data_IF_952521752727
#
_entry.id   IF_952521752727
#
_cell.length_a   1.000
_cell.length_b   1.000
_cell.length_c   1.000
_cell.angle_alpha   90.00
_cell.angle_beta   90.00
_cell.angle_gamma   90.00
#
_symmetry.space_group_name_H-M   'P 1'
#
loop_
_entity.id
_entity.type
_entity.pdbx_description
1 polymer ?
#
# COMPACT_ATOMS: atom_id res chain seq x y z
N UNK A 1 33.86 -25.35 -53.22
CA UNK A 1 33.42 -24.08 -53.04
C UNK A 1 31.73 -23.89 -52.45
N UNK A 2 31.08 -25.05 -53.31
CA UNK A 2 29.40 -25.32 -52.90
C UNK A 2 29.39 -25.94 -51.44
N UNK A 3 30.15 -27.00 -51.36
CA UNK A 3 29.61 -27.72 -49.48
C UNK A 3 30.12 -26.85 -48.51
N UNK A 4 31.48 -25.89 -48.76
CA UNK A 4 31.42 -24.85 -47.66
C UNK A 4 30.41 -24.15 -47.32
N UNK A 5 29.89 -23.60 -48.20
CA UNK A 5 28.55 -22.72 -48.52
C UNK A 5 27.31 -23.42 -47.81
N UNK A 6 27.25 -24.88 -48.19
CA UNK A 6 26.50 -25.48 -47.67
C UNK A 6 25.89 -25.81 -45.80
N UNK A 7 27.51 -25.99 -45.87
CA UNK A 7 27.80 -26.11 -44.62
C UNK A 7 27.44 -24.87 -43.42
N UNK A 8 28.00 -23.46 -43.93
CA UNK A 8 27.58 -22.49 -43.41
C UNK A 8 25.91 -21.98 -43.31
N UNK A 9 25.19 -22.57 -44.14
CA UNK A 9 24.16 -22.52 -44.35
C UNK A 9 23.16 -23.01 -43.36
N UNK A 10 23.96 -24.49 -42.84
CA UNK A 10 22.88 -25.41 -42.32
C UNK A 10 23.42 -25.23 -40.93
N UNK A 11 25.08 -24.27 -40.61
CA UNK A 11 25.36 -24.06 -38.96
C UNK A 11 24.58 -22.42 -38.81
N UNK A 12 23.95 -21.66 -39.81
CA UNK A 12 23.05 -20.38 -39.72
C UNK A 12 21.84 -20.75 -39.19
N UNK A 13 21.08 -21.99 -40.00
CA UNK A 13 19.65 -22.26 -39.61
C UNK A 13 19.84 -22.90 -38.14
N UNK A 14 20.58 -23.55 -37.92
CA UNK A 14 21.08 -23.92 -36.28
C UNK A 14 20.62 -23.13 -35.37
N UNK A 15 21.83 -21.70 -35.68
CA UNK A 15 21.97 -20.53 -34.88
C UNK A 15 20.84 -19.95 -34.62
N UNK A 16 20.01 -20.35 -35.44
CA UNK A 16 18.45 -18.84 -35.97
C UNK A 16 17.54 -20.00 -34.99
N UNK A 17 17.79 -20.82 -35.32
CA UNK A 17 16.21 -21.97 -34.46
C UNK A 17 16.47 -22.04 -33.13
N UNK A 18 18.02 -22.19 -32.56
CA UNK A 18 18.43 -22.05 -31.14
C UNK A 18 17.78 -20.86 -30.75
N UNK A 19 18.34 -19.57 -31.14
CA UNK A 19 18.12 -18.23 -31.45
C UNK A 19 16.38 -17.96 -30.59
N UNK A 20 15.83 -18.23 -31.71
CA UNK A 20 14.28 -18.27 -31.77
C UNK A 20 13.68 -19.55 -30.57
N UNK A 21 14.39 -20.41 -29.91
CA UNK A 21 13.83 -21.52 -28.77
C UNK A 21 14.51 -20.59 -27.75
N UNK A 22 15.75 -19.87 -27.45
CA UNK A 22 15.38 -18.61 -26.13
C UNK A 22 14.47 -17.95 -26.36
N UNK A 23 14.41 -17.26 -27.32
CA UNK A 23 13.49 -15.80 -27.06
C UNK A 23 12.26 -16.62 -26.85
N UNK A 24 11.45 -17.57 -27.20
CA UNK A 24 10.12 -17.94 -26.89
C UNK A 24 10.08 -18.63 -25.66
N UNK A 25 11.17 -19.26 -24.98
CA UNK A 25 11.30 -19.71 -23.41
C UNK A 25 11.57 -18.30 -22.79
N UNK A 26 12.04 -17.17 -23.57
CA UNK A 26 12.55 -16.22 -22.21
C UNK A 26 10.95 -15.40 -22.31
N UNK A 27 10.21 -15.16 -23.80
CA UNK A 27 8.81 -15.00 -23.68
C UNK A 27 7.96 -15.63 -22.79
N UNK A 28 7.82 -16.72 -22.53
CA UNK A 28 6.86 -17.69 -22.25
C UNK A 28 7.46 -17.56 -20.49
N UNK A 29 8.92 -17.27 -20.18
CA UNK A 29 8.52 -17.27 -18.47
C UNK A 29 8.19 -15.21 -18.49
N UNK A 30 8.85 -14.60 -19.23
CA UNK A 30 8.31 -12.90 -19.11
C UNK A 30 6.66 -13.40 -18.72
N UNK A 31 5.82 -13.64 -20.25
CA UNK A 31 4.58 -14.03 -19.45
C UNK A 31 4.03 -14.67 -18.74
N UNK A 32 4.50 -15.80 -17.87
CA UNK A 32 4.29 -16.25 -16.33
C UNK A 32 4.54 -15.72 -15.26
N UNK A 33 5.66 -14.77 -15.24
CA UNK A 33 5.83 -13.45 -14.28
C UNK A 33 4.84 -12.73 -14.53
N UNK A 34 4.08 -12.05 -15.75
CA UNK A 34 3.31 -10.97 -15.86
C UNK A 34 1.75 -11.63 -15.86
N UNK A 35 1.83 -12.83 -15.90
CA UNK A 35 0.44 -13.05 -14.95
C UNK A 35 0.11 -13.36 -13.38
N UNK A 36 1.50 -13.56 -13.19
CA UNK A 36 1.29 -13.39 -11.46
C UNK A 36 1.51 -11.92 -11.37
N UNK A 37 2.24 -10.81 -11.95
CA UNK A 37 2.15 -9.27 -11.73
C UNK A 37 1.03 -8.53 -12.29
N UNK A 38 0.07 -9.70 -12.70
CA UNK A 38 -0.60 -8.50 -14.15
C UNK A 38 -1.18 -7.39 -13.00
N UNK A 39 -1.09 -6.13 -14.05
CA UNK A 39 -1.60 -5.03 -13.03
C UNK A 39 -2.49 -5.11 -11.80
N UNK A 40 -2.28 -4.27 -11.00
CA UNK A 40 -3.78 -3.92 -9.63
C UNK A 40 -3.40 -2.26 -10.83
N UNK A 41 -4.01 -2.67 -11.56
CA UNK A 41 -4.24 -1.78 -12.84
C UNK A 41 -5.72 -1.44 -12.58
N UNK A 42 -6.70 -2.03 -11.64
CA UNK A 42 -8.38 -1.46 -12.08
C UNK A 42 -8.10 -1.11 -10.54
N UNK A 43 -8.73 0.38 -10.32
CA UNK A 43 -9.06 1.15 -9.32
C UNK A 43 -10.01 -0.61 -8.98
N UNK A 44 -9.95 -1.19 -8.18
CA UNK A 44 -10.83 -2.31 -7.05
C UNK A 44 -10.68 -0.98 -6.39
N UNK A 45 -11.92 -0.64 -6.11
CA UNK A 45 -12.53 0.18 -4.63
C UNK A 45 -12.53 -1.04 -3.57
N UNK A 46 -11.12 -0.77 -2.75
CA UNK A 46 -10.71 -1.82 -1.75
C UNK A 46 -11.85 -1.67 -1.19
N UNK A 47 -12.29 -2.87 -0.76
CA UNK A 47 -14.10 -2.53 -0.17
C UNK A 47 -14.06 -2.02 1.56
N UNK A 48 -14.56 -1.76 2.03
CA UNK A 48 -14.74 -0.97 3.51
C UNK A 48 -14.88 0.32 2.84
N UNK A 49 -14.65 0.97 4.13
CA UNK A 49 -14.58 2.59 4.39
C UNK A 49 -14.19 3.46 2.45
N UNK A 50 -14.99 4.03 2.28
CA UNK A 50 -14.73 4.88 1.30
C UNK A 50 -13.76 6.08 1.03
N UNK A 51 -12.75 6.61 0.34
CA UNK A 51 -12.11 7.49 0.40
C UNK A 51 -12.90 8.88 0.13
N UNK A 52 -13.33 9.39 1.30
CA UNK A 52 -13.64 11.16 1.36
C UNK A 52 -14.50 10.96 2.94
N UNK A 53 -14.61 9.66 3.38
CA UNK A 53 -15.67 9.65 4.35
C UNK A 53 -14.83 9.83 5.66
N UNK A 54 -15.49 10.26 6.40
CA UNK A 54 -15.12 10.18 7.79
C UNK A 54 -14.90 8.95 8.63
N UNK A 55 -13.47 9.06 9.26
CA UNK A 55 -13.21 7.84 10.32
C UNK A 55 -14.38 7.55 11.19
N UNK A 56 -14.73 6.50 11.59
CA UNK A 56 -15.58 6.19 12.52
C UNK A 56 -14.95 6.68 14.24
N UNK A 57 -14.99 7.20 15.24
CA UNK A 57 -14.30 7.41 15.99
C UNK A 57 -14.28 5.89 16.78
N UNK A 58 -13.09 5.12 16.71
CA UNK A 58 -12.70 4.11 17.40
C UNK A 58 -11.35 4.70 18.24
N UNK A 59 -12.08 3.45 19.24
CA UNK A 59 -9.81 4.21 20.58
C UNK A 59 -9.38 2.43 20.53
N UNK A 60 -8.43 2.57 20.12
CA UNK A 60 -7.52 1.46 20.12
C UNK A 60 -6.74 1.28 21.63
N UNK A 61 -5.83 0.26 21.39
CA UNK A 61 -5.17 0.27 22.77
C UNK A 61 -3.04 0.40 22.39
N UNK A 62 -2.94 1.21 23.36
CA UNK A 62 -1.34 1.29 23.15
C UNK A 62 -0.56 -0.04 24.08
N UNK A 63 0.14 -0.39 23.28
CA UNK A 63 1.76 -1.20 24.17
C UNK A 63 1.37 -1.06 25.22
N UNK A 64 1.40 -0.25 25.73
CA UNK A 64 1.47 0.02 27.41
C UNK A 64 -0.13 0.08 27.91
N UNK A 65 -0.91 -0.36 27.14
CA UNK A 65 -2.67 -0.57 27.55
C UNK A 65 -2.94 1.07 27.73
N UNK A 66 -2.44 2.24 27.07
CA UNK A 66 -3.15 3.68 26.87
C UNK A 66 -4.06 2.90 26.12
N UNK A 67 -4.82 3.94 26.37
CA UNK A 67 -6.20 4.47 25.50
C UNK A 67 -5.66 5.17 24.06
N UNK A 68 -5.82 5.01 22.77
CA UNK A 68 -5.22 5.58 21.79
C UNK A 68 -6.48 6.17 20.58
N UNK A 69 -7.16 7.42 20.58
CA UNK A 69 -8.28 7.89 20.01
C UNK A 69 -7.83 8.00 18.82
N UNK A 70 -9.46 7.02 17.46
CA UNK A 70 -8.74 7.38 16.08
C UNK A 70 -9.83 7.96 15.40
N UNK A 71 -9.98 8.56 14.60
CA UNK A 71 -11.06 9.54 13.82
C UNK A 71 -11.31 10.96 14.30
N UNK A 72 -10.56 11.87 15.27
CA UNK A 72 -10.54 12.47 15.93
C UNK A 72 -10.11 13.46 15.20
N UNK A 73 -10.48 14.86 15.05
CA UNK A 73 -9.57 16.02 14.37
C UNK A 73 -8.20 15.91 15.03
N UNK A 74 -7.02 16.46 14.39
CA UNK A 74 -5.81 16.89 14.02
C UNK A 74 -5.67 18.03 14.16
N UNK A 75 -4.53 18.36 14.30
CA UNK A 75 -3.63 19.88 14.68
C UNK A 75 -3.69 20.01 12.85
N UNK A 76 -4.13 21.72 13.05
CA UNK A 76 -4.09 22.17 11.37
C UNK A 76 -3.10 21.62 10.37
N UNK A 77 -3.49 20.68 9.23
CA UNK A 77 -2.42 20.83 8.40
C UNK A 77 -1.73 19.12 8.61
N UNK A 78 -2.06 18.47 9.48
CA UNK A 78 -1.22 17.29 9.63
C UNK A 78 -2.40 16.37 9.45
N UNK A 79 -1.29 15.34 9.11
CA UNK A 79 -2.01 14.06 7.94
C UNK A 79 -1.09 12.68 9.09
N UNK A 80 -2.30 12.13 9.51
CA UNK A 80 -1.73 10.69 10.11
C UNK A 80 -2.13 9.47 8.74
N UNK A 81 -0.77 8.79 9.10
CA UNK A 81 -0.66 7.93 8.00
C UNK A 81 -0.55 6.45 9.50
N UNK A 82 -1.94 5.60 8.99
CA UNK A 82 -2.40 4.28 9.95
C UNK A 82 -1.39 2.92 8.77
N UNK A 83 -0.54 2.72 9.50
CA UNK A 83 -0.09 1.15 8.55
C UNK A 83 0.09 0.11 9.70
N UNK A 84 -0.90 -1.01 9.03
CA UNK A 84 -1.20 -1.97 9.76
C UNK A 84 0.07 -2.59 9.01
N UNK A 85 0.55 -3.69 10.08
CA UNK A 85 1.49 -4.89 10.03
C UNK A 85 1.68 -6.43 10.81
N UNK A 86 2.45 -7.09 10.80
CA UNK A 86 2.40 -8.42 11.54
C UNK A 86 3.88 -9.06 11.38
N UNK A 87 4.30 -9.29 12.45
CA UNK A 87 5.58 -10.06 12.75
C UNK A 87 5.83 -11.01 11.03
N UNK A 88 4.81 -11.96 10.84
CA UNK A 88 4.71 -12.83 9.77
C UNK A 88 4.89 -12.63 8.08
N UNK A 89 5.14 -11.12 7.93
CA UNK A 89 5.39 -10.26 6.66
C UNK A 89 6.93 -9.64 6.39
N UNK A 90 7.32 -10.99 5.60
CA UNK A 90 8.62 -9.98 4.62
C UNK A 90 8.64 -8.45 4.35
N UNK A 91 7.67 -8.19 3.42
CA UNK A 91 7.04 -6.91 2.80
C UNK A 91 7.22 -5.68 3.86
N UNK A 92 6.68 -5.73 5.10
CA UNK A 92 6.30 -5.17 6.66
C UNK A 92 7.78 -5.19 7.02
N UNK A 93 8.89 -6.03 7.16
CA UNK A 93 9.91 -5.95 7.49
C UNK A 93 10.84 -4.87 6.97
N UNK A 94 10.84 -4.76 5.69
CA UNK A 94 11.13 -3.70 4.61
C UNK A 94 10.66 -2.75 4.75
N UNK A 95 9.15 -2.32 4.53
CA UNK A 95 8.37 -0.77 4.32
C UNK A 95 8.37 -0.10 6.23
N UNK A 96 8.15 -0.87 7.36
CA UNK A 96 8.14 0.00 8.05
C UNK A 96 9.00 0.51 8.85
N UNK A 97 10.91 0.36 8.91
CA UNK A 97 11.35 1.48 8.74
C UNK A 97 11.25 2.75 8.38
N UNK A 98 11.23 1.97 6.84
CA UNK A 98 11.34 3.73 5.88
C UNK A 98 9.81 4.66 6.29
N UNK A 99 8.56 4.01 6.83
CA UNK A 99 7.79 4.66 7.11
C UNK A 99 7.86 5.28 8.55
N UNK A 100 8.93 4.74 9.72
CA UNK A 100 9.02 5.67 10.98
C UNK A 100 10.18 6.63 9.90
N UNK A 101 10.88 6.10 9.45
CA UNK A 101 11.96 7.44 8.90
C UNK A 101 11.30 8.97 8.35
N UNK A 102 10.64 8.34 7.79
CA UNK A 102 9.50 9.59 6.79
C UNK A 102 8.97 10.12 8.19
N UNK A 103 8.54 9.78 8.68
CA UNK A 103 7.89 10.27 10.25
C UNK A 103 8.87 11.09 11.08
N UNK A 104 9.95 10.56 11.16
CA UNK A 104 11.13 11.20 12.02
C UNK A 104 11.41 12.48 11.00
N UNK A 105 11.33 12.42 10.00
CA UNK A 105 11.40 13.40 8.80
C UNK A 105 10.64 14.61 8.74
N UNK A 106 9.42 14.40 10.25
CA UNK A 106 7.95 15.46 10.07
C UNK A 106 6.73 15.12 8.41
N UNK A 107 7.32 14.68 7.92
CA UNK A 107 6.29 13.69 6.45
C UNK A 107 4.89 13.95 7.27
N UNK A 108 4.72 12.99 8.06
CA UNK A 108 3.50 12.65 8.64
C UNK A 108 3.59 12.28 10.24
N UNK A 109 1.90 11.97 10.72
CA UNK A 109 1.98 11.02 11.75
C UNK A 109 1.76 9.78 11.28
N UNK A 110 3.29 8.73 11.78
CA UNK A 110 2.64 7.52 11.67
C UNK A 110 2.05 6.94 13.23
N UNK A 111 1.41 5.91 13.11
CA UNK A 111 0.43 5.12 13.72
C UNK A 111 0.77 3.43 13.54
N UNK A 112 1.71 2.61 13.98
CA UNK A 112 1.26 1.37 13.54
C UNK A 112 0.63 0.36 14.55
N UNK A 113 -0.27 -0.38 13.64
CA UNK A 113 -1.33 -1.27 14.22
C UNK A 113 -0.94 -2.37 13.32
N UNK A 114 -0.60 -3.27 14.69
CA UNK A 114 -0.63 -4.39 15.08
C UNK A 114 -1.51 -5.30 15.40
N UNK A 115 -1.91 -6.58 14.61
CA UNK A 115 -2.44 -7.79 15.40
C UNK A 115 -1.66 -8.69 16.88
N UNK A 116 -2.24 -8.83 17.31
CA UNK A 116 -1.45 -9.89 18.43
C UNK A 116 -1.53 -9.04 19.65
N UNK A 117 -0.90 -10.52 20.84
CA UNK A 117 -0.92 -10.18 22.26
C UNK A 117 0.26 -8.95 22.68
N UNK A 118 0.16 -8.43 23.92
CA UNK A 118 1.64 -7.32 24.54
C UNK A 118 2.53 -7.94 23.67
N UNK A 119 3.14 -9.28 24.02
CA UNK A 119 4.58 -9.82 23.98
C UNK A 119 4.88 -9.78 22.30
N UNK A 120 3.54 -10.56 21.87
CA UNK A 120 4.01 -10.42 19.83
C UNK A 120 4.21 -8.88 19.56
N UNK A 121 3.48 -8.10 20.02
CA UNK A 121 3.51 -6.33 19.38
C UNK A 121 4.61 -5.24 20.07
N UNK A 122 5.04 -6.27 21.27
CA UNK A 122 6.48 -6.06 21.58
C UNK A 122 7.60 -6.32 20.90
N UNK A 123 7.71 -8.16 20.65
CA UNK A 123 8.55 -8.42 19.70
C UNK A 123 8.53 -7.50 18.50
N UNK A 124 7.89 -7.46 17.94
CA UNK A 124 7.55 -6.40 16.38
C UNK A 124 8.12 -5.22 16.44
N UNK A 125 7.77 -4.41 17.82
CA UNK A 125 8.92 -2.98 18.11
C UNK A 125 9.89 -3.30 17.93
N UNK A 126 10.28 -4.22 18.89
CA UNK A 126 12.00 -4.45 18.56
C UNK A 126 12.56 -5.39 17.28
N UNK A 127 11.87 -6.08 16.53
CA UNK A 127 12.07 -6.71 15.25
C UNK A 127 11.96 -5.39 13.79
N UNK A 128 11.41 -4.54 13.95
CA UNK A 128 11.14 -4.02 12.91
C UNK A 128 11.60 -2.41 13.60
N UNK A 129 12.59 -2.07 14.46
CA UNK A 129 13.21 -1.19 14.69
C UNK A 129 12.39 0.37 14.95
N UNK A 130 10.57 0.19 15.47
CA UNK A 130 9.47 0.80 15.20
C UNK A 130 10.07 2.60 16.23
N UNK A 131 10.96 2.00 17.03
CA UNK A 131 11.12 3.66 18.18
C UNK A 131 9.88 3.99 18.81
N UNK A 132 9.90 4.96 18.82
CA UNK A 132 8.92 5.68 19.56
C UNK A 132 7.62 6.62 18.67
N UNK A 133 7.20 5.42 17.82
CA UNK A 133 6.49 5.45 16.84
C UNK A 133 5.52 4.61 17.93
N UNK A 134 4.14 5.45 17.67
CA UNK A 134 2.99 4.52 18.48
C UNK A 134 2.39 3.01 17.51
N UNK A 135 2.89 2.17 18.45
CA UNK A 135 2.17 0.95 17.93
C UNK A 135 1.26 0.60 19.02
N UNK A 136 -0.26 0.21 17.98
CA UNK A 136 -1.39 0.25 18.79
C UNK A 136 -2.11 -0.91 18.26
N UNK A 137 -3.10 -1.62 18.93
CA UNK A 137 -3.67 -2.53 18.67
C UNK A 137 -5.33 -2.45 18.86
N UNK A 138 -5.93 -2.77 17.87
CA UNK A 138 -7.40 -2.08 17.17
C UNK A 138 -7.96 -2.84 15.83
N UNK A 139 -8.52 -3.97 16.13
CA UNK A 139 -9.07 -4.71 14.91
C UNK A 139 -10.18 -4.27 14.68
N UNK A 140 -10.87 -3.82 15.09
CA UNK A 140 -12.12 -2.61 14.43
C UNK A 140 -12.08 -1.72 13.41
N UNK A 141 -10.87 -1.08 13.36
CA UNK A 141 -10.06 -0.12 12.51
C UNK A 141 -9.86 -1.38 11.24
N UNK A 142 -9.11 -2.38 11.12
CA UNK A 142 -8.89 -3.02 10.12
C UNK A 142 -10.13 -3.50 9.76
N UNK A 143 -11.10 -4.06 10.33
CA UNK A 143 -12.44 -4.40 9.91
C UNK A 143 -13.70 -3.43 8.96
N UNK A 144 -13.50 -1.77 9.55
CA UNK A 144 -14.08 -0.97 8.66
C UNK A 144 -13.50 -0.70 7.43
N UNK A 145 -11.61 -0.63 7.30
CA UNK A 145 -11.16 -0.48 6.15
C UNK A 145 -11.13 -1.82 5.41
N UNK A 146 -11.59 -3.00 5.79
CA UNK A 146 -11.51 -4.07 5.38
C UNK A 146 -10.09 -4.43 5.03
N UNK A 147 -9.56 -4.31 5.87
CA UNK A 147 -7.85 -5.06 5.68
C UNK A 147 -7.74 -6.38 4.94
N UNK A 148 -7.74 -6.86 3.90
CA UNK A 148 -7.57 -8.34 3.79
C UNK A 148 -5.89 -8.43 3.37
N UNK A 149 -4.77 -7.72 3.35
CA UNK A 149 -3.70 -7.92 2.98
C UNK A 149 -2.72 -7.12 3.79
N UNK A 150 -1.26 -7.55 3.71
CA UNK A 150 -0.48 -6.58 4.43
C UNK A 150 0.96 -6.72 4.14
N UNK A 151 1.38 -5.53 3.72
CA UNK A 151 1.12 -4.31 5.30
C UNK A 151 0.01 -3.00 4.14
N UNK A 152 -0.61 -2.66 4.71
CA UNK A 152 -1.74 -1.84 4.32
C UNK A 152 -1.76 -0.51 4.96
N UNK A 153 -2.17 0.56 4.14
CA UNK A 153 -1.53 1.98 4.87
C UNK A 153 -3.35 3.12 4.09
N UNK A 154 -3.34 3.40 5.60
CA UNK A 154 -4.51 4.60 5.10
C UNK A 154 -3.94 5.98 6.00
N UNK A 155 -4.46 6.97 4.59
CA UNK A 155 -4.13 8.02 5.07
C UNK A 155 -5.10 8.93 5.90
N UNK A 156 -5.08 9.59 6.90
CA UNK A 156 -6.40 10.54 7.26
C UNK A 156 -5.88 11.57 6.82
N UNK A 157 -6.47 13.26 6.96
CA UNK A 157 -6.20 14.40 7.16
C UNK A 157 -6.95 14.64 8.61
N UNK A 158 -6.24 16.05 8.77
CA UNK A 158 -6.94 16.85 9.61
C UNK A 158 -8.63 16.74 10.15
N UNK A 159 -9.02 16.46 9.35
CA UNK A 159 -10.36 16.50 9.78
C UNK A 159 -11.17 14.94 10.12
N UNK A 160 -10.22 14.08 10.45
CA UNK A 160 -10.11 13.02 10.74
C UNK A 160 -10.62 12.15 9.42
N UNK A 161 -10.93 12.68 7.97
CA UNK A 161 -11.25 11.88 6.91
C UNK A 161 -10.32 11.27 5.87
N UNK A 162 -10.68 10.04 5.74
CA UNK A 162 -9.75 9.22 4.71
C UNK A 162 -9.87 9.43 3.45
N UNK A 163 -8.13 9.90 3.38
CA UNK A 163 -8.03 10.62 2.07
C UNK A 163 -7.23 9.54 1.29
N UNK A 164 -6.46 8.94 1.34
CA UNK A 164 -6.07 7.76 0.54
C UNK A 164 -5.87 6.28 1.58
N UNK A 165 -5.58 4.83 0.63
CA UNK A 165 -5.90 3.63 1.36
C UNK A 165 -5.50 2.83 0.32
N UNK A 166 -4.53 1.70 1.08
CA UNK A 166 -4.07 0.60 0.23
C UNK A 166 -2.57 0.02 0.40
N UNK A 167 -2.27 -1.20 -0.40
CA UNK A 167 -1.24 -2.17 -0.10
C UNK A 167 0.04 -0.92 -0.34
N UNK A 168 1.01 -1.23 0.48
CA UNK A 168 2.47 -0.42 0.37
C UNK A 168 3.62 -1.35 0.26
N UNK A 169 4.55 -1.31 -0.66
CA UNK A 169 5.52 -2.54 -0.60
C UNK A 169 7.34 -1.57 -0.83
N UNK A 170 7.09 -0.09 -1.05
CA UNK A 170 8.14 0.56 -1.59
C UNK A 170 8.07 2.11 -0.71
N UNK A 171 8.98 3.16 -1.14
CA UNK A 171 8.95 4.26 -0.44
C UNK A 171 7.83 5.34 -1.08
N UNK A 172 8.26 5.39 -2.36
CA UNK A 172 7.33 5.85 -3.73
C UNK A 172 6.20 5.56 -2.95
N UNK A 173 5.46 4.53 -2.83
CA UNK A 173 4.34 3.84 -2.74
C UNK A 173 3.52 5.04 -1.48
N UNK A 174 4.31 4.87 -0.54
CA UNK A 174 4.33 5.86 0.81
C UNK A 174 3.88 7.17 0.73
N UNK A 175 5.00 7.66 -0.11
CA UNK A 175 4.95 9.24 -0.63
C UNK A 175 3.92 9.80 -1.45
N UNK A 176 4.04 8.46 -2.94
CA UNK A 176 2.19 9.16 -3.39
C UNK A 176 1.01 9.11 -2.70
N UNK A 177 0.81 8.35 -1.77
CA UNK A 177 -0.52 8.12 -1.30
C UNK A 177 -0.44 9.60 -0.17
N UNK A 178 0.72 10.37 0.51
CA UNK A 178 1.12 10.98 1.56
C UNK A 178 0.78 12.35 0.16
N UNK A 179 0.74 12.76 -0.93
CA UNK A 179 0.83 13.45 -2.02
C UNK A 179 -0.77 13.24 -2.86
N UNK A 180 -1.25 12.18 -2.97
CA UNK A 180 -2.81 12.32 -3.36
C UNK A 180 -3.62 12.66 -1.63
N UNK A 181 -3.28 12.51 -0.90
CA UNK A 181 -4.13 12.79 0.78
C UNK A 181 -4.21 14.66 0.72
N UNK A 182 -2.44 14.96 0.41
CA UNK A 182 -2.74 16.56 0.28
C UNK A 182 -3.06 17.42 -1.22
N UNK A 183 -3.56 16.78 -1.96
CA UNK A 183 -3.88 17.71 -3.46
C UNK A 183 -5.35 17.26 -3.66
N UNK A 184 -5.79 17.02 -2.44
CA UNK A 184 -7.75 16.70 -2.87
C UNK A 184 -8.60 17.47 -2.36
N UNK A 185 -8.75 19.13 -2.77
CA UNK A 185 -9.97 19.53 -2.48
C UNK A 185 -11.21 19.32 -3.43
N UNK A 186 -12.07 18.97 -2.44
CA UNK A 186 -13.59 17.97 -2.86
C UNK A 186 -13.97 18.12 -4.56
N UNK A 187 -13.91 17.11 -4.72
CA UNK A 187 -14.55 16.54 -6.44
C UNK A 187 -15.63 15.37 -6.11
N UNK A 188 -16.68 15.64 -5.17
CA UNK A 188 -17.45 14.59 -5.28
C UNK A 188 -19.27 14.92 -4.67
N UNK A 189 -18.80 16.56 -3.75
CA UNK A 189 -20.06 16.94 -3.52
C UNK A 189 -20.38 17.63 -4.86
N UNK A 190 -19.89 18.25 -5.90
CA UNK A 190 -20.81 18.48 -7.48
C UNK A 190 -21.18 17.26 -8.08
N UNK A 191 -21.77 16.55 -7.93
CA UNK A 191 -22.56 15.19 -8.70
C UNK A 191 -23.84 15.05 -8.19
N UNK A 192 -24.33 15.86 -7.16
CA UNK A 192 -25.67 15.58 -6.33
C UNK A 192 -26.32 17.28 -6.59
N UNK A 193 -26.25 18.26 -7.24
CA UNK A 193 -26.81 18.99 -7.35
C UNK A 193 -27.08 19.83 -8.88
N UNK A 194 -26.69 18.83 -9.93
CA UNK A 194 -26.61 18.78 -11.11
C UNK A 194 -28.09 17.69 -11.56
N UNK A 195 -28.38 17.24 -10.91
CA UNK A 195 -29.63 16.05 -10.79
C UNK A 195 -31.16 17.26 -10.35
N UNK A 196 -31.14 17.83 -9.79
CA UNK A 196 -32.04 18.22 -9.62
C UNK A 196 -32.37 19.94 -10.44
N UNK A 197 -31.91 20.46 -11.01
CA UNK A 197 -32.07 21.51 -11.88
C UNK A 197 -32.19 20.91 -13.32
N UNK A 198 -32.49 19.62 -13.04
CA UNK A 198 -32.98 19.04 -14.63
C UNK A 198 -34.87 18.73 -14.49
N UNK A 199 -35.22 19.18 -13.42
CA UNK A 199 -36.60 18.82 -13.36
C UNK A 199 -37.68 19.60 -12.92
N UNK A 200 -36.81 21.25 -13.52
CA UNK A 200 -38.15 22.43 -13.54
C UNK A 200 -38.24 23.01 -15.02
#
# INVERSE_FOLDING_TARGET
MMAFLMGLQVISLLVIGALALIVFALARQIGILHERLAPIGATQTQPGLDIGSALPRIVMRTLEGGSFPVGEHLGAGRRQMLLFITSDCPICRRVTPIAVAMARDGLMDLVLIGDGTPPELHALREAYATGDTPLVTGPELGLVLQVSRLPFAAVVDDHGTLRAKGLVNTRAHLENMLASAGSMPGKTAARAEESLHAAI
#
